data_IF_814433170857
#
_entry.id   IF_814433170857
#
_cell.length_a   1.000
_cell.length_b   1.000
_cell.length_c   1.000
_cell.angle_alpha   90.00
_cell.angle_beta   90.00
_cell.angle_gamma   90.00
#
_symmetry.space_group_name_H-M   'P 1'
#
loop_
_entity.id
_entity.type
_entity.pdbx_description
1 polymer ?
#
# COMPACT_ATOMS: atom_id res chain seq x y z
N UNK A 1 2.83 7.67 -20.65
CA UNK A 1 2.25 7.56 -19.37
C UNK A 1 0.95 6.69 -19.89
N UNK A 2 1.60 5.46 -18.94
CA UNK A 2 0.45 4.46 -18.96
C UNK A 2 -0.56 4.59 -17.89
N UNK A 3 -1.59 4.98 -18.10
CA UNK A 3 -2.78 5.44 -17.10
C UNK A 3 -2.90 4.59 -16.07
N UNK A 4 -2.93 2.58 -16.65
CA UNK A 4 -3.51 1.85 -16.27
C UNK A 4 -3.39 0.86 -16.64
N UNK A 5 -2.79 -0.59 -15.92
CA UNK A 5 -2.00 -1.45 -15.87
C UNK A 5 -2.78 -2.54 -17.11
N UNK A 6 -1.69 -3.21 -17.68
CA UNK A 6 -2.12 -4.36 -18.86
C UNK A 6 -3.23 -5.65 -18.45
N UNK A 7 -2.89 -5.81 -17.22
CA UNK A 7 -4.07 -6.33 -16.96
C UNK A 7 -4.85 -6.27 -15.60
N UNK A 8 -6.26 -6.57 -15.59
CA UNK A 8 -6.73 -6.55 -14.31
C UNK A 8 -7.75 -7.54 -14.06
N UNK A 9 -7.99 -8.20 -12.64
CA UNK A 9 -8.79 -9.11 -12.33
C UNK A 9 -10.53 -8.77 -12.38
N UNK A 10 -11.34 -9.02 -13.09
CA UNK A 10 -12.92 -9.14 -13.17
C UNK A 10 -13.30 -9.55 -12.05
N UNK A 11 -13.26 -9.22 -10.94
CA UNK A 11 -13.97 -9.66 -9.90
C UNK A 11 -15.41 -10.22 -9.84
N UNK A 12 -15.95 -9.87 -10.71
CA UNK A 12 -17.65 -10.14 -11.09
C UNK A 12 -17.34 -11.39 -12.11
N UNK A 13 -16.57 -11.21 -12.95
CA UNK A 13 -16.41 -12.68 -13.60
C UNK A 13 -15.43 -13.65 -13.78
N UNK A 14 -14.99 -13.56 -12.34
CA UNK A 14 -13.91 -14.19 -11.75
C UNK A 14 -12.48 -14.77 -12.70
N UNK A 15 -12.19 -13.73 -13.72
CA UNK A 15 -11.10 -13.73 -14.57
C UNK A 15 -10.18 -12.39 -14.59
N UNK A 16 -9.31 -13.22 -15.62
CA UNK A 16 -8.10 -11.59 -16.06
C UNK A 16 -8.82 -11.23 -17.17
N UNK A 17 -8.93 -10.03 -17.02
CA UNK A 17 -9.42 -8.84 -18.53
C UNK A 17 -7.94 -8.06 -18.48
N UNK A 18 -8.18 -7.64 -20.21
CA UNK A 18 -7.07 -6.46 -20.70
C UNK A 18 -7.27 -5.02 -19.87
N UNK A 19 -6.51 -4.55 -19.29
CA UNK A 19 -7.17 -3.34 -18.90
C UNK A 19 -7.04 -2.27 -19.81
N UNK A 20 -6.70 -2.19 -21.24
CA UNK A 20 -7.35 -1.08 -22.06
C UNK A 20 -8.45 -1.59 -22.53
N UNK A 21 -9.03 -2.73 -22.42
CA UNK A 21 -10.41 -2.64 -23.12
C UNK A 21 -11.02 -3.00 -21.52
N UNK A 22 -11.12 -1.90 -20.38
CA UNK A 22 -11.97 -2.31 -19.05
C UNK A 22 -12.09 -0.69 -18.98
N UNK A 23 -13.05 -0.30 -18.74
CA UNK A 23 -14.24 1.13 -18.06
C UNK A 23 -14.30 0.81 -16.89
N UNK A 24 -13.60 2.08 -16.38
CA UNK A 24 -14.12 2.20 -14.81
C UNK A 24 -13.12 2.29 -13.73
N UNK A 25 -12.98 2.65 -12.46
CA UNK A 25 -12.28 2.36 -11.50
C UNK A 25 -11.72 1.02 -11.23
N UNK A 26 -10.28 1.11 -10.88
CA UNK A 26 -9.61 -0.68 -9.92
C UNK A 26 -8.89 -0.24 -8.90
N UNK A 27 -9.08 -1.08 -7.83
CA UNK A 27 -8.44 -1.17 -6.39
C UNK A 27 -6.61 -1.57 -7.03
N UNK A 28 -5.91 -1.46 -6.30
CA UNK A 28 -5.04 -2.72 -5.96
C UNK A 28 -4.53 -2.87 -5.15
N UNK A 29 -3.74 -3.74 -5.06
CA UNK A 29 -3.20 -5.20 -3.86
C UNK A 29 -2.12 -4.32 -3.26
N UNK A 30 -1.92 -4.36 -2.28
CA UNK A 30 -0.59 -4.38 -1.81
C UNK A 30 -0.62 -5.15 -0.21
N UNK A 31 0.83 -6.25 -0.76
CA UNK A 31 0.47 -7.39 0.52
C UNK A 31 2.01 -7.91 0.21
N UNK A 32 2.44 -8.84 1.35
CA UNK A 32 3.26 -9.42 1.48
C UNK A 32 3.89 -10.98 0.55
N UNK A 33 4.67 -10.98 -0.48
CA UNK A 33 4.83 -11.77 -0.82
C UNK A 33 5.53 -13.07 -0.07
N UNK A 34 5.25 -13.81 0.00
CA UNK A 34 5.87 -15.27 0.44
C UNK A 34 6.96 -15.48 -0.31
N UNK A 35 8.16 -16.16 0.23
CA UNK A 35 9.36 -16.84 -0.40
C UNK A 35 8.90 -18.32 -1.00
N UNK A 36 7.85 -18.67 -0.17
CA UNK A 36 7.09 -20.19 -0.85
C UNK A 36 5.62 -20.00 -0.45
N UNK A 37 5.02 -19.75 -1.95
CA UNK A 37 3.81 -20.88 -2.30
C UNK A 37 3.34 -21.32 -3.48
N UNK A 38 2.76 -22.40 -3.55
CA UNK A 38 2.41 -23.12 -4.88
C UNK A 38 1.64 -22.61 -5.51
N UNK A 39 1.48 -22.87 -6.63
CA UNK A 39 0.73 -22.74 -7.83
C UNK A 39 -0.18 -22.22 -8.85
N UNK A 40 -0.53 -21.02 -8.41
CA UNK A 40 -1.33 -19.60 -9.25
C UNK A 40 -0.15 -18.50 -9.72
N UNK A 41 1.27 -18.64 -10.31
CA UNK A 41 1.77 -17.54 -10.43
C UNK A 41 1.26 -17.78 -12.00
N UNK A 42 0.92 -16.76 -12.41
CA UNK A 42 1.07 -16.38 -14.13
C UNK A 42 2.50 -17.26 -14.89
N UNK A 43 2.05 -18.29 -15.21
CA UNK A 43 3.26 -18.29 -15.96
C UNK A 43 2.38 -18.22 -17.32
N UNK A 44 3.58 -17.81 -18.45
CA UNK A 44 2.84 -17.41 -19.71
C UNK A 44 1.77 -18.72 -20.08
N UNK A 45 2.29 -19.59 -19.84
CA UNK A 45 1.86 -21.00 -20.49
C UNK A 45 0.00 -21.02 -19.88
N UNK A 46 -0.24 -20.75 -18.92
CA UNK A 46 -1.50 -20.26 -18.23
C UNK A 46 -2.58 -18.94 -18.20
N UNK A 47 -1.85 -18.20 -19.05
CA UNK A 47 -2.44 -16.99 -19.27
C UNK A 47 -3.92 -16.50 -19.72
N UNK A 48 -3.80 -17.29 -21.22
CA UNK A 48 -5.13 -17.46 -22.30
C UNK A 48 -6.27 -18.43 -20.95
N UNK A 49 -5.85 -19.43 -20.26
CA UNK A 49 -6.82 -20.32 -19.80
C UNK A 49 -7.00 -19.10 -18.36
N UNK A 50 -6.28 -17.89 -17.78
CA UNK A 50 -6.79 -17.37 -16.84
C UNK A 50 -7.91 -16.16 -17.27
N UNK A 51 -8.06 -15.73 -18.61
CA UNK A 51 -8.96 -15.15 -19.47
C UNK A 51 -10.60 -15.54 -19.42
N UNK A 52 -10.56 -17.02 -19.57
CA UNK A 52 -12.29 -18.12 -19.56
C UNK A 52 -12.75 -17.21 -17.96
N UNK A 53 -14.18 -16.76 -18.59
CA UNK A 53 -15.00 -16.64 -16.84
C UNK A 53 -14.83 -17.49 -16.12
N UNK A 54 -14.52 -17.55 -14.95
CA UNK A 54 -14.66 -18.71 -13.61
C UNK A 54 -13.51 -18.91 -13.42
N UNK A 55 -12.48 -18.17 -14.72
CA UNK A 55 -11.08 -19.70 -14.30
C UNK A 55 -10.57 -19.47 -12.93
N UNK A 56 -10.45 -17.99 -12.52
CA UNK A 56 -10.03 -18.31 -11.17
C UNK A 56 -10.96 -18.76 -9.84
N UNK A 57 -11.95 -19.06 -10.45
CA UNK A 57 -13.33 -19.84 -9.40
C UNK A 57 -12.99 -21.39 -9.47
N UNK A 58 -11.98 -21.72 -10.49
CA UNK A 58 -11.74 -23.14 -11.34
C UNK A 58 -11.32 -24.08 -10.40
N UNK A 59 -11.52 -25.59 -10.51
CA UNK A 59 -11.21 -26.40 -9.67
C UNK A 59 -9.60 -26.65 -9.95
N UNK A 60 -8.67 -26.68 -9.07
CA UNK A 60 -7.26 -26.29 -8.78
C UNK A 60 -6.49 -24.60 -9.50
N UNK A 61 -7.72 -23.61 -8.80
CA UNK A 61 -6.48 -22.58 -9.10
C UNK A 61 -7.33 -22.46 -7.07
N UNK A 62 -5.82 -22.17 -6.83
CA UNK A 62 -5.63 -21.87 -5.38
C UNK A 62 -5.70 -20.85 -5.48
N UNK A 63 -6.18 -19.66 -4.91
CA UNK A 63 -6.25 -17.93 -4.62
C UNK A 63 -5.75 -18.32 -2.62
N UNK A 64 -4.59 -17.13 -2.75
CA UNK A 64 -4.19 -16.71 -1.48
C UNK A 64 -5.44 -16.17 -0.69
N UNK A 65 -5.91 -16.11 1.02
CA UNK A 65 -7.29 -15.60 1.46
C UNK A 65 -6.56 -14.37 0.88
N UNK A 66 -5.78 -13.79 1.56
CA UNK A 66 -5.50 -11.82 0.98
C UNK A 66 -6.09 -11.49 -0.43
N UNK A 67 -5.63 -12.56 -1.71
CA UNK A 67 -6.20 -11.86 -2.57
C UNK A 67 -7.80 -12.28 -2.33
N UNK A 68 -8.34 -13.47 -2.31
CA UNK A 68 -9.84 -13.89 -2.07
C UNK A 68 -10.77 -12.84 -1.37
N UNK A 69 -9.94 -11.91 -0.31
CA UNK A 69 -10.92 -11.18 0.40
C UNK A 69 -10.28 -10.28 -0.06
N UNK A 70 -9.68 -9.73 -0.80
CA UNK A 70 -9.28 -8.54 -1.38
C UNK A 70 -10.05 -8.06 -3.02
N UNK A 71 -10.47 -9.23 -3.50
CA UNK A 71 -11.62 -9.93 -4.41
C UNK A 71 -12.94 -9.45 -3.66
N UNK A 72 -13.57 -9.83 -2.43
CA UNK A 72 -14.45 -9.89 -2.63
C UNK A 72 -14.89 -8.35 -1.65
N UNK A 73 -14.25 -7.94 -0.83
CA UNK A 73 -14.01 -6.43 -0.71
C UNK A 73 -14.41 -5.35 -1.92
N UNK A 74 -13.46 -5.80 -2.86
CA UNK A 74 -13.57 -4.86 -4.12
C UNK A 74 -15.28 -5.17 -4.40
N UNK A 75 -16.04 -6.50 -4.42
CA UNK A 75 -17.31 -6.59 -4.82
C UNK A 75 -18.12 -5.86 -3.87
N UNK A 76 -18.05 -6.01 -2.11
CA UNK A 76 -18.97 -5.29 -1.74
C UNK A 76 -18.70 -3.08 -2.03
N UNK A 77 -17.67 -3.32 -2.22
CA UNK A 77 -17.99 -1.25 -2.72
C UNK A 77 -17.96 -1.08 -4.21
N UNK A 78 -18.67 -2.05 -4.73
CA UNK A 78 -19.14 -2.18 -6.38
C UNK A 78 -17.96 -1.92 -6.88
N UNK A 79 -16.64 -1.94 -6.94
CA UNK A 79 -15.59 -2.18 -7.38
C UNK A 79 -15.28 -2.95 -8.40
N UNK A 80 -15.43 -3.19 -9.92
CA UNK A 80 -15.08 -4.24 -10.42
C UNK A 80 -13.58 -4.87 -10.88
N UNK A 81 -12.85 -3.76 -10.56
CA UNK A 81 -11.56 -4.40 -11.14
C UNK A 81 -10.60 -4.21 -10.18
N UNK A 82 -9.91 -5.31 -9.85
CA UNK A 82 -8.66 -4.96 -9.31
C UNK A 82 -6.96 -5.65 -9.60
N UNK A 83 -6.31 -4.73 -9.39
CA UNK A 83 -4.95 -5.31 -9.60
C UNK A 83 -4.27 -5.75 -8.41
N UNK A 84 -3.64 -7.17 -9.38
CA UNK A 84 -2.64 -7.46 -8.02
C UNK A 84 -1.33 -8.25 -8.82
N UNK A 85 -0.55 -7.84 -8.59
CA UNK A 85 1.27 -8.36 -9.35
C UNK A 85 1.37 -9.37 -8.96
N UNK A 86 0.89 -10.11 -8.51
CA UNK A 86 1.01 -11.96 -8.15
C UNK A 86 0.50 -12.38 -9.98
N UNK A 87 -0.82 -11.96 -10.25
CA UNK A 87 -1.79 -12.15 -11.22
C UNK A 87 -1.49 -11.75 -12.44
N UNK A 88 -1.22 -10.12 -12.23
CA UNK A 88 -1.33 -9.10 -13.43
C UNK A 88 0.47 -9.04 -14.02
N UNK A 89 1.02 -9.26 -13.20
CA UNK A 89 2.65 -9.09 -14.09
C UNK A 89 2.92 -10.72 -14.08
N UNK A 90 3.50 -10.36 -15.43
CA UNK A 90 3.67 -11.87 -15.34
C UNK A 90 5.19 -12.76 -15.13
N UNK A 91 5.29 -13.44 -14.26
CA UNK A 91 6.34 -13.89 -13.71
C UNK A 91 7.21 -15.41 -14.73
N UNK A 92 8.07 -14.58 -15.35
CA UNK A 92 9.19 -15.07 -16.46
C UNK A 92 10.52 -15.19 -15.87
N UNK A 93 11.26 -16.94 -15.31
CA UNK A 93 12.34 -17.02 -15.12
C UNK A 93 13.49 -16.52 -15.94
N UNK A 94 14.48 -15.36 -15.62
CA UNK A 94 15.51 -14.38 -15.98
C UNK A 94 14.75 -13.19 -16.97
N UNK A 95 13.42 -12.98 -16.86
CA UNK A 95 13.11 -12.05 -17.71
C UNK A 95 12.14 -10.98 -16.72
N UNK A 96 12.31 -9.61 -16.28
CA UNK A 96 11.41 -8.62 -15.51
C UNK A 96 11.00 -8.57 -16.45
N UNK A 97 9.90 -8.57 -15.96
CA UNK A 97 8.54 -7.61 -17.31
C UNK A 97 8.47 -6.16 -17.11
N UNK A 98 8.60 -5.47 -18.31
CA UNK A 98 8.23 -3.89 -18.39
C UNK A 98 7.29 -3.56 -17.31
N UNK A 99 6.06 -3.88 -16.86
CA UNK A 99 4.95 -3.60 -16.11
C UNK A 99 5.57 -3.38 -14.55
N UNK A 100 6.87 -3.59 -14.28
CA UNK A 100 7.54 -3.41 -12.86
C UNK A 100 8.42 -2.17 -12.50
N UNK A 101 8.17 -1.52 -13.93
CA UNK A 101 8.44 -0.14 -14.08
C UNK A 101 7.46 0.84 -14.03
N UNK A 102 6.49 0.11 -14.51
CA UNK A 102 5.01 1.28 -14.38
C UNK A 102 4.23 0.99 -12.80
N UNK A 103 5.11 0.69 -12.01
CA UNK A 103 4.23 0.50 -10.55
C UNK A 103 3.87 1.60 -9.56
N UNK A 104 4.67 2.69 -9.94
CA UNK A 104 4.10 4.08 -9.08
C UNK A 104 2.84 4.72 -10.15
N UNK A 105 2.77 4.59 -11.36
CA UNK A 105 1.50 4.81 -12.38
C UNK A 105 0.57 3.90 -12.20
N UNK A 106 0.52 2.63 -11.55
CA UNK A 106 -0.30 1.57 -11.14
C UNK A 106 -1.26 2.05 -10.16
N UNK A 107 -0.13 2.24 -9.29
CA UNK A 107 -0.85 2.87 -7.88
C UNK A 107 -1.33 4.30 -7.70
N UNK A 108 -0.76 5.22 -8.37
CA UNK A 108 -1.64 6.66 -8.74
C UNK A 108 -2.71 6.33 -9.66
N UNK A 109 -2.91 5.42 -10.53
CA UNK A 109 -4.06 5.55 -11.34
C UNK A 109 -5.25 4.91 -10.40
N UNK A 110 -4.83 4.12 -9.43
CA UNK A 110 -5.49 3.13 -8.80
C UNK A 110 -6.85 4.04 -7.84
N UNK A 111 -8.30 3.63 -8.41
CA UNK A 111 -9.07 3.98 -7.46
C UNK A 111 -9.23 3.78 -5.79
N UNK A 112 -8.51 3.01 -5.11
CA UNK A 112 -7.99 2.99 -3.61
C UNK A 112 -7.15 1.63 -3.69
N UNK A 113 -6.47 1.71 -2.83
CA UNK A 113 -5.62 0.54 -2.76
C UNK A 113 -5.76 -0.23 -1.69
N UNK A 114 -5.53 -1.47 -1.24
CA UNK A 114 -6.50 -2.27 -0.28
C UNK A 114 -4.90 -2.97 0.12
N UNK A 115 -4.32 -2.52 1.59
CA UNK A 115 -3.11 -2.61 1.99
C UNK A 115 -3.12 -3.85 3.40
N UNK A 116 -2.74 -5.05 3.00
CA UNK A 116 -3.10 -6.47 4.06
C UNK A 116 -1.64 -6.05 4.96
N UNK A 117 -1.75 -5.25 6.52
CA UNK A 117 -1.12 -5.47 7.26
C UNK A 117 -1.18 -6.23 8.16
N UNK A 118 -2.10 -7.10 8.92
CA UNK A 118 -2.55 -7.85 9.52
C UNK A 118 -1.34 -9.08 9.33
N UNK A 119 -1.36 -9.56 7.90
CA UNK A 119 -0.75 -10.88 7.49
C UNK A 119 0.75 -10.89 8.48
N UNK A 120 1.10 -11.93 9.03
CA UNK A 120 2.37 -12.07 9.03
C UNK A 120 2.97 -12.89 8.03
N UNK A 121 2.24 -13.91 7.35
CA UNK A 121 2.33 -14.59 6.19
C UNK A 121 1.76 -14.04 5.13
N UNK A 122 2.02 -14.50 3.80
CA UNK A 122 1.64 -14.03 2.49
C UNK A 122 0.28 -14.64 2.30
N UNK A 123 -0.33 -15.57 3.20
CA UNK A 123 -1.88 -16.20 2.81
C UNK A 123 -3.06 -16.02 3.51
N UNK A 124 -2.54 -14.77 4.75
CA UNK A 124 -3.72 -14.65 5.93
C UNK A 124 -4.76 -14.15 5.21
N UNK A 125 -5.69 -14.20 5.70
CA UNK A 125 -7.36 -13.16 5.93
C UNK A 125 -7.03 -12.09 5.46
N UNK A 126 -7.78 -10.71 4.83
CA UNK A 126 -7.71 -9.33 5.58
C UNK A 126 -9.15 -9.60 6.51
N UNK A 127 -9.03 -9.06 7.69
CA UNK A 127 -9.80 -9.21 8.99
C UNK A 127 -10.89 -8.14 8.51
N UNK A 128 -12.18 -8.13 8.71
CA UNK A 128 -13.40 -7.72 8.54
C UNK A 128 -13.73 -7.88 7.40
N UNK A 129 -13.45 -8.42 6.24
CA UNK A 129 -14.17 -8.57 5.38
C UNK A 129 -14.69 -9.85 4.72
N UNK A 130 -14.57 -10.24 5.29
CA UNK A 130 -15.40 -12.02 5.65
C UNK A 130 -16.61 -11.95 6.70
N UNK A 131 -17.54 -12.98 6.42
CA UNK A 131 -18.47 -13.30 8.55
C UNK A 131 -17.32 -13.91 8.65
N UNK A 132 -16.77 -13.78 10.51
CA UNK A 132 -16.17 -14.78 11.45
C UNK A 132 -14.66 -15.13 10.91
N UNK A 133 -14.29 -13.90 10.06
CA UNK A 133 -12.66 -13.26 10.44
C UNK A 133 -12.63 -12.12 10.76
N UNK A 134 -12.25 -12.13 12.19
CA UNK A 134 -12.50 -11.13 13.21
C UNK A 134 -11.43 -10.44 13.04
N UNK A 135 -10.98 -9.31 13.52
CA UNK A 135 -9.69 -8.30 14.12
C UNK A 135 -9.01 -9.49 14.94
N UNK A 136 -8.08 -9.63 14.79
CA UNK A 136 -7.18 -10.79 15.82
C UNK A 136 -7.45 -10.19 17.55
N UNK A 137 -6.89 -8.45 16.93
CA UNK A 137 -6.73 -7.65 18.68
C UNK A 137 -8.69 -7.54 19.37
N UNK A 138 -8.49 -8.05 20.40
CA UNK A 138 -9.95 -7.84 21.23
C UNK A 138 -9.35 -6.46 21.58
N UNK A 139 -10.60 -5.38 21.99
CA UNK A 139 -10.54 -4.73 22.68
C UNK A 139 -11.11 -5.22 24.42
N UNK A 140 -10.42 -4.44 24.98
CA UNK A 140 -10.90 -4.85 26.64
C UNK A 140 -11.48 -3.71 27.33
N UNK A 141 -12.36 -3.93 28.02
CA UNK A 141 -13.69 -3.52 28.78
C UNK A 141 -14.02 -3.63 29.94
N UNK A 142 -14.18 -2.90 31.10
CA UNK A 142 -13.91 -2.61 32.58
C UNK A 142 -14.88 -1.45 33.47
N UNK A 143 -15.60 -1.75 34.26
CA UNK A 143 -16.43 -1.17 35.58
C UNK A 143 -15.47 -0.58 36.48
N UNK A 144 -14.68 0.37 36.26
CA UNK A 144 -13.71 0.62 37.60
C UNK A 144 -14.77 2.03 38.43
N UNK A 145 -14.47 1.56 39.80
CA UNK A 145 -15.55 2.65 40.31
C UNK A 145 -16.58 3.38 39.98
N UNK A 146 -17.37 2.61 39.18
CA UNK A 146 -18.64 2.72 38.29
C UNK A 146 -18.57 3.65 37.05
N UNK A 147 -17.33 4.06 36.72
CA UNK A 147 -16.95 4.36 35.23
C UNK A 147 -16.91 3.13 34.25
N UNK A 148 -17.24 3.51 33.08
CA UNK A 148 -16.70 2.37 32.21
C UNK A 148 -15.98 3.29 31.14
N UNK A 149 -14.30 1.77 31.41
CA UNK A 149 -13.38 1.90 30.88
C UNK A 149 -12.95 0.86 29.58
N UNK A 150 -12.42 1.63 28.60
CA UNK A 150 -12.07 0.44 27.38
C UNK A 150 -10.34 1.12 27.20
N UNK A 151 -9.93 0.25 26.67
CA UNK A 151 -8.52 -0.01 25.82
C UNK A 151 -8.60 0.73 24.51
N UNK A 152 -8.03 1.91 24.11
CA UNK A 152 -7.69 2.24 22.98
C UNK A 152 -7.16 1.39 21.66
N UNK A 153 -7.93 1.14 20.59
CA UNK A 153 -6.40 0.20 19.67
C UNK A 153 -5.34 1.25 19.13
N UNK A 154 -4.30 0.37 18.83
CA UNK A 154 -3.24 1.20 18.36
C UNK A 154 -3.54 2.06 17.33
N UNK A 155 -2.59 3.02 16.80
CA UNK A 155 -2.86 3.97 15.96
C UNK A 155 -2.36 3.31 14.86
N UNK A 156 -3.08 3.75 13.42
CA UNK A 156 -2.58 3.49 12.20
C UNK A 156 -0.88 3.40 12.04
N UNK A 157 -0.01 4.66 12.64
CA UNK A 157 0.90 4.41 12.56
C UNK A 157 1.90 3.15 13.67
N UNK A 158 1.25 2.95 14.15
CA UNK A 158 1.95 1.77 15.05
C UNK A 158 2.07 0.63 14.34
N UNK A 159 0.60 0.75 13.80
CA UNK A 159 0.03 -1.02 13.04
C UNK A 159 0.72 -0.66 12.00
N UNK A 160 1.28 0.31 10.97
CA UNK A 160 2.18 0.41 9.95
C UNK A 160 3.68 0.29 10.68
N UNK A 161 4.13 0.64 11.49
CA UNK A 161 5.40 0.62 11.92
C UNK A 161 5.85 -0.76 12.65
N UNK A 162 4.83 -1.57 12.86
CA UNK A 162 4.93 -3.29 13.50
C UNK A 162 4.80 -4.05 12.36
N UNK A 163 4.43 -3.99 11.27
CA UNK A 163 4.05 -4.70 10.21
C UNK A 163 5.44 -4.83 9.91
N UNK A 164 5.00 -6.57 9.28
CA UNK A 164 6.25 -7.13 7.89
C UNK A 164 5.97 -6.72 6.51
N UNK A 165 4.75 -5.44 6.09
CA UNK A 165 4.67 -4.73 5.17
C UNK A 165 5.46 -4.11 5.42
N UNK A 166 5.32 -3.11 6.14
CA UNK A 166 6.44 -1.63 6.11
C UNK A 166 7.94 -2.01 6.13
N UNK A 167 8.51 -3.77 6.27
CA UNK A 167 10.01 -4.32 6.27
C UNK A 167 10.17 -4.12 4.49
N UNK A 168 9.57 -4.05 3.82
CA UNK A 168 9.64 -4.28 2.51
C UNK A 168 10.26 -2.77 1.56
N UNK A 169 10.73 -2.73 0.66
CA UNK A 169 10.80 -1.40 0.07
C UNK A 169 10.08 -1.32 -0.95
N UNK A 170 9.29 -2.38 -1.77
CA UNK A 170 8.23 -1.88 -2.86
C UNK A 170 7.20 -1.24 -2.42
N UNK A 171 6.61 -1.22 -0.92
CA UNK A 171 5.69 -1.28 -0.18
C UNK A 171 5.56 0.48 -0.22
N UNK A 172 7.01 0.92 0.12
CA UNK A 172 7.34 2.84 -0.02
C UNK A 172 6.43 3.35 -1.36
N UNK A 173 6.81 2.85 -2.42
CA UNK A 173 5.75 3.55 -3.65
C UNK A 173 4.36 2.96 -3.63
N UNK A 174 3.90 1.86 -3.22
CA UNK A 174 2.36 1.53 -2.83
C UNK A 174 1.82 2.31 -1.88
N UNK A 175 2.68 2.78 -1.17
CA UNK A 175 1.59 3.73 -0.11
C UNK A 175 1.98 4.79 -0.79
N UNK A 176 2.91 5.33 -1.18
CA UNK A 176 3.20 7.14 -1.56
C UNK A 176 2.40 7.85 -2.55
N UNK A 177 2.28 6.51 -3.66
CA UNK A 177 1.30 7.00 -4.83
C UNK A 177 -0.13 6.70 -4.44
N UNK A 178 -0.34 5.93 -3.60
CA UNK A 178 -1.73 5.74 -3.62
C UNK A 178 -2.76 7.22 -3.12
N UNK A 179 -3.89 7.14 -3.62
CA UNK A 179 -4.77 8.35 -3.56
C UNK A 179 -5.59 8.17 -2.10
N UNK A 180 -6.05 6.95 -2.20
CA UNK A 180 -7.00 6.44 -1.02
C UNK A 180 -6.69 5.28 -0.38
N UNK A 181 -6.30 4.75 0.67
CA UNK A 181 -5.95 3.57 1.26
C UNK A 181 -6.87 2.99 2.22
N UNK A 182 -7.03 1.68 2.03
CA UNK A 182 -7.70 0.83 3.33
C UNK A 182 -6.68 0.03 3.67
N UNK A 183 -6.35 0.38 4.94
CA UNK A 183 -4.96 -0.99 5.69
C UNK A 183 -6.22 -1.40 6.80
N UNK A 184 -5.82 -2.79 6.49
CA UNK A 184 -6.41 -4.12 7.05
C UNK A 184 -5.53 -4.59 8.07
N UNK A 185 -5.81 -4.45 8.83
CA UNK A 185 -4.56 -4.63 10.40
C UNK A 185 -5.62 -5.69 11.38
N UNK A 186 -4.66 -5.66 12.33
CA UNK A 186 -4.66 -6.50 13.40
C UNK A 186 -5.78 -6.07 13.91
N UNK A 187 -6.28 -4.80 14.99
CA UNK A 187 -6.86 -4.48 15.62
C UNK A 187 -8.52 -3.69 14.61
N UNK A 188 -8.54 -2.62 13.56
CA UNK A 188 -9.42 -2.34 12.67
C UNK A 188 -8.68 -1.66 11.57
N UNK A 189 -9.98 -1.68 10.60
CA UNK A 189 -9.81 -1.39 9.31
C UNK A 189 -9.63 0.37 9.33
N UNK A 190 -8.59 1.18 8.23
CA UNK A 190 -8.59 2.40 8.46
C UNK A 190 -8.58 2.59 7.03
N UNK A 191 -9.31 4.04 7.03
CA UNK A 191 -9.21 4.45 5.33
C UNK A 191 -8.29 5.87 5.70
N UNK A 192 -7.48 5.75 4.81
CA UNK A 192 -6.68 6.97 4.32
C UNK A 192 -6.89 7.81 3.36
N UNK A 193 -7.25 8.84 2.99
CA UNK A 193 -7.11 9.84 1.84
C UNK A 193 -5.92 11.23 2.28
N UNK A 194 -6.61 11.44 0.83
CA UNK A 194 -5.50 13.30 1.30
C UNK A 194 -5.98 14.15 2.28
N UNK A 195 -7.49 14.16 2.57
CA UNK A 195 -8.34 15.31 3.30
C UNK A 195 -8.59 14.41 4.83
N UNK A 196 -8.62 13.31 4.93
CA UNK A 196 -8.94 12.83 6.28
C UNK A 196 -8.59 11.33 6.64
N UNK A 197 -8.68 10.91 7.37
CA UNK A 197 -8.58 9.40 8.29
C UNK A 197 -9.34 9.15 8.71
N UNK A 198 -10.13 8.11 8.53
CA UNK A 198 -11.24 7.54 8.88
C UNK A 198 -10.94 5.84 9.80
N UNK A 199 -11.50 4.84 10.66
CA UNK A 199 -11.40 4.34 11.32
C UNK A 199 -12.56 3.42 11.86
N UNK A 200 -12.70 2.25 12.24
CA UNK A 200 -14.30 1.42 12.80
C UNK A 200 -14.32 2.17 14.03
N UNK A 201 -13.42 2.62 14.81
CA UNK A 201 -14.03 3.35 16.23
C UNK A 201 -14.27 4.43 15.74
N UNK A 202 -14.34 5.09 14.77
CA UNK A 202 -14.82 6.76 14.57
C UNK A 202 -16.35 6.66 14.45
N UNK A 203 -16.42 6.85 15.99
CA UNK A 203 -17.75 6.86 16.33
C UNK A 203 -18.70 8.37 15.77
N UNK A 204 -19.35 8.55 14.45
CA UNK A 204 -20.19 9.58 14.14
C UNK A 204 -21.46 9.34 15.14
N UNK A 205 -22.21 8.44 15.23
CA UNK A 205 -23.50 9.00 15.91
C UNK A 205 -23.15 9.37 17.63
N UNK A 206 -23.69 10.27 17.77
CA UNK A 206 -24.15 10.70 19.18
C UNK A 206 -25.73 11.14 19.35
N UNK A 207 -26.40 10.01 19.69
CA UNK A 207 -27.65 10.32 20.10
C UNK A 207 -28.01 11.62 20.69
N UNK A 208 -28.30 12.51 20.27
CA UNK A 208 -28.80 14.26 20.92
C UNK A 208 -27.18 14.94 20.93
N UNK A 209 -25.81 15.12 20.64
CA UNK A 209 -25.04 15.75 20.65
C UNK A 209 -24.13 15.73 19.46
N UNK A 210 -23.25 17.13 19.47
CA UNK A 210 -22.42 17.53 18.66
C UNK A 210 -21.47 16.12 18.41
N UNK A 211 -20.86 15.18 17.67
CA UNK A 211 -19.99 14.44 18.01
C UNK A 211 -18.85 14.62 17.91
N UNK A 212 -18.20 14.02 19.36
CA UNK A 212 -16.80 14.38 19.28
C UNK A 212 -15.58 14.10 18.99
N UNK A 213 -15.82 12.63 17.81
CA UNK A 213 -15.29 12.09 17.68
C UNK A 213 -14.97 12.73 15.97
N UNK A 214 -15.79 13.91 15.31
CA UNK A 214 -15.53 14.84 14.51
C UNK A 214 -13.74 15.86 14.92
N UNK A 215 -13.25 15.82 16.03
CA UNK A 215 -12.02 15.58 16.27
C UNK A 215 -10.91 14.75 16.43
N UNK A 216 -11.37 13.66 16.75
CA UNK A 216 -10.65 12.65 16.00
C UNK A 216 -10.52 11.90 14.68
N UNK A 217 -11.19 12.59 13.87
CA UNK A 217 -10.86 12.88 12.78
C UNK A 217 -9.72 13.74 12.44
N UNK A 218 -8.32 13.37 12.74
CA UNK A 218 -7.44 14.35 12.28
C UNK A 218 -7.47 14.71 10.76
N UNK A 219 -8.05 15.97 11.20
CA UNK A 219 -8.01 17.01 9.31
C UNK A 219 -6.66 16.18 9.21
N UNK A 220 -6.57 16.13 7.70
CA UNK A 220 -4.73 15.71 7.09
C UNK A 220 -4.69 17.11 7.08
N UNK A 221 -4.10 17.91 8.06
CA UNK A 221 -3.89 19.40 8.06
C UNK A 221 -3.59 19.71 6.59
N UNK A 222 -4.82 20.20 5.61
CA UNK A 222 -4.53 20.86 4.41
C UNK A 222 -5.12 20.02 3.37
N UNK A 223 -6.58 20.15 2.98
CA UNK A 223 -6.75 19.88 1.80
C UNK A 223 -5.81 20.96 0.53
N UNK A 224 -4.61 19.96 -0.10
CA UNK A 224 -3.81 20.60 -1.38
C UNK A 224 -2.71 20.11 -0.92
N UNK A 225 -2.21 19.25 0.13
CA UNK A 225 -1.12 18.38 0.29
C UNK A 225 -1.01 17.16 0.13
N UNK A 226 -0.45 16.66 -0.55
CA UNK A 226 -0.17 15.00 -0.79
C UNK A 226 0.24 14.77 0.26
N UNK A 227 0.05 14.71 1.66
CA UNK A 227 0.73 13.83 3.02
C UNK A 227 1.26 12.58 2.75
N UNK A 228 2.75 12.06 2.46
CA UNK A 228 3.33 10.97 2.25
C UNK A 228 2.96 10.56 2.99
N UNK A 229 2.01 8.61 3.16
CA UNK A 229 2.19 7.98 4.39
C UNK A 229 3.50 7.36 5.59
N UNK A 230 4.35 8.46 4.93
CA UNK A 230 6.09 7.66 5.20
C UNK A 230 6.73 9.07 5.49
N UNK A 231 5.86 10.44 5.41
CA UNK A 231 6.65 11.78 6.28
C UNK A 231 5.21 12.42 6.88
N UNK A 232 4.58 11.90 7.77
CA UNK A 232 3.44 11.74 8.33
C UNK A 232 3.92 12.19 10.05
N UNK A 233 5.44 12.22 9.94
CA UNK A 233 5.61 12.33 10.85
C UNK A 233 6.31 14.01 11.31
N UNK A 234 6.42 14.76 10.50
CA UNK A 234 6.26 16.13 10.37
C UNK A 234 5.50 16.79 9.63
N UNK A 235 4.30 17.50 9.91
CA UNK A 235 3.65 18.76 9.61
C UNK A 235 3.26 19.90 11.03
N UNK A 236 3.85 20.03 11.23
CA UNK A 236 4.46 21.30 11.80
C UNK A 236 5.92 22.09 11.40
N UNK A 237 5.32 23.20 10.15
CA UNK A 237 6.65 23.91 10.00
C UNK A 237 7.50 23.62 8.86
N UNK A 238 7.61 24.27 7.31
CA UNK A 238 8.62 24.26 6.62
C UNK A 238 8.77 22.63 5.93
N UNK A 239 9.30 22.26 5.31
CA UNK A 239 10.11 21.51 4.61
C UNK A 239 10.83 20.82 5.74
N UNK A 240 11.00 19.79 6.30
CA UNK A 240 11.70 19.37 7.07
C UNK A 240 13.25 19.20 7.18
N UNK A 241 14.06 20.42 8.06
CA UNK A 241 15.36 20.36 8.23
C UNK A 241 15.52 18.67 7.91
N UNK A 242 15.89 18.20 7.05
CA UNK A 242 16.72 17.25 5.89
C UNK A 242 15.98 16.73 4.94
N UNK A 243 15.06 17.19 4.54
CA UNK A 243 14.30 16.94 3.32
C UNK A 243 14.08 15.57 2.91
N UNK A 244 14.08 15.45 1.28
CA UNK A 244 14.59 14.23 0.85
C UNK A 244 14.93 13.18 1.70
N UNK A 245 15.91 13.55 2.34
CA UNK A 245 17.18 12.73 2.85
C UNK A 245 16.33 11.84 3.94
N UNK A 246 14.97 12.31 4.36
CA UNK A 246 14.37 11.59 5.85
C UNK A 246 14.18 10.42 4.93
N UNK A 247 12.87 10.32 3.79
CA UNK A 247 12.22 9.62 3.20
C UNK A 247 13.36 8.71 2.67
N UNK A 248 14.98 8.74 2.04
CA UNK A 248 15.60 8.35 1.39
C UNK A 248 16.18 7.32 2.86
N UNK A 249 16.70 7.69 4.17
CA UNK A 249 16.38 7.31 5.56
C UNK A 249 15.68 6.20 6.15
N UNK A 250 14.04 6.34 5.94
CA UNK A 250 13.22 5.36 6.01
C UNK A 250 13.08 4.32 4.50
N UNK A 251 13.50 5.18 3.73
CA UNK A 251 13.12 3.28 2.44
C UNK A 251 14.75 2.52 3.10
N UNK A 252 15.86 3.36 3.18
CA UNK A 252 17.12 2.56 3.29
C UNK A 252 16.88 1.56 4.67
N UNK A 253 16.22 1.42 5.14
CA UNK A 253 15.75 0.85 6.37
C UNK A 253 15.21 -0.46 6.16
N UNK A 254 14.40 -0.81 4.82
CA UNK A 254 13.53 -1.86 4.25
C UNK A 254 14.57 -2.44 3.61
N UNK A 255 14.25 -3.78 3.70
CA UNK A 255 14.49 -4.92 2.95
C UNK A 255 13.84 -5.02 1.40
N UNK A 256 15.09 -5.75 0.79
CA UNK A 256 14.19 -5.77 -0.42
C UNK A 256 14.86 -7.10 -0.93
N UNK A 257 13.84 -7.86 -1.75
CA UNK A 257 13.70 -9.10 -2.29
C UNK A 257 14.98 -9.57 -3.04
N UNK A 258 15.38 -8.95 -4.16
CA UNK A 258 16.74 -8.44 -4.62
C UNK A 258 17.27 -6.96 -4.69
N UNK A 259 18.55 -7.25 -4.24
CA UNK A 259 19.39 -5.94 -4.02
C UNK A 259 19.34 -5.11 -4.90
N UNK A 260 19.46 -5.13 -6.57
CA UNK A 260 19.07 -4.79 -7.44
C UNK A 260 18.22 -3.75 -7.84
N UNK A 261 16.76 -3.91 -7.29
CA UNK A 261 15.50 -3.53 -7.04
C UNK A 261 15.43 -2.26 -6.39
N UNK A 262 16.32 -1.80 -5.42
CA UNK A 262 16.12 -0.47 -4.75
C UNK A 262 16.51 0.72 -5.58
N UNK A 263 16.86 0.67 -6.62
CA UNK A 263 17.06 1.89 -7.55
C UNK A 263 15.56 2.18 -8.11
N UNK A 264 15.15 0.85 -8.44
CA UNK A 264 14.07 0.43 -9.66
C UNK A 264 12.90 1.42 -8.09
N UNK A 265 13.31 0.98 -7.36
CA UNK A 265 11.92 1.24 -6.16
C UNK A 265 12.17 2.55 -5.77
N UNK A 266 13.12 3.53 -5.76
CA UNK A 266 13.16 4.84 -5.35
C UNK A 266 13.21 5.81 -6.68
N UNK A 267 13.67 5.10 -7.48
CA UNK A 267 13.76 6.07 -9.15
C UNK A 267 11.94 6.58 -9.17
N UNK A 268 11.25 6.02 -9.24
CA UNK A 268 9.48 6.60 -9.59
C UNK A 268 9.16 7.59 -7.95
N UNK A 269 9.50 7.77 -6.58
CA UNK A 269 9.68 8.54 -5.90
C UNK A 269 10.60 9.29 -6.43
N UNK A 270 12.03 9.81 -6.58
CA UNK A 270 12.41 11.02 -7.07
C UNK A 270 11.77 11.43 -8.42
N UNK A 271 11.29 10.52 -9.31
CA UNK A 271 10.33 11.42 -10.23
C UNK A 271 9.66 12.37 -10.04
N UNK A 272 8.63 11.66 -9.26
CA UNK A 272 7.67 12.06 -8.35
C UNK A 272 8.30 13.17 -7.51
N UNK A 273 8.79 13.54 -6.83
CA UNK A 273 9.56 14.72 -6.11
C UNK A 273 9.99 16.05 -7.50
N UNK A 274 10.61 15.53 -8.43
CA UNK A 274 10.93 16.36 -9.36
C UNK A 274 9.78 17.36 -10.07
N UNK A 275 8.52 16.43 -9.91
CA UNK A 275 7.48 16.62 -10.74
C UNK A 275 6.57 17.77 -9.66
N UNK A 276 6.80 17.75 -8.71
CA UNK A 276 5.99 18.38 -7.64
C UNK A 276 6.84 19.13 -7.33
N UNK A 277 6.18 20.95 -8.30
CA UNK A 277 6.49 22.05 -8.08
C UNK A 277 7.25 23.11 -6.83
N UNK A 278 6.47 22.28 -5.79
CA UNK A 278 7.05 22.62 -4.31
C UNK A 278 8.42 21.99 -4.26
N UNK A 279 8.54 20.67 -4.21
CA UNK A 279 10.10 20.64 -4.09
C UNK A 279 11.50 21.30 -5.17
N UNK A 280 10.78 21.47 -6.14
CA UNK A 280 11.61 23.00 -7.07
C UNK A 280 13.15 22.69 -7.59
N UNK A 281 13.66 21.37 -7.02
CA UNK A 281 14.84 21.15 -7.62
C UNK A 281 14.99 20.20 -8.09
N UNK A 282 15.66 20.33 -9.19
CA UNK A 282 16.55 19.22 -10.22
C UNK A 282 17.25 18.33 -9.52
N UNK A 283 17.43 16.89 -9.51
CA UNK A 283 18.18 15.95 -9.51
C UNK A 283 19.26 15.79 -9.70
N UNK A 284 20.62 15.72 -9.21
CA UNK A 284 21.41 15.49 -9.98
C UNK A 284 22.65 14.19 -9.54
N UNK A 285 21.98 13.26 -10.24
CA UNK A 285 23.01 11.77 -9.50
C UNK A 285 22.24 11.45 -8.01
N UNK A 286 20.72 11.69 -7.66
CA UNK A 286 20.05 11.21 -6.78
C UNK A 286 20.11 12.27 -6.03
N UNK A 287 20.81 13.37 -6.02
CA UNK A 287 20.76 14.40 -4.92
C UNK A 287 19.98 15.21 -5.23
N UNK A 288 19.60 16.04 -4.31
CA UNK A 288 18.70 17.63 -4.57
C UNK A 288 19.69 18.45 -4.61
N UNK A 289 19.95 19.60 -5.95
CA UNK A 289 20.68 20.62 -5.86
C UNK A 289 20.52 21.51 -5.15
N UNK A 290 19.54 22.06 -4.96
CA UNK A 290 19.24 22.78 -3.80
C UNK A 290 19.65 22.59 -2.00
N UNK A 291 19.61 21.30 -1.90
CA UNK A 291 20.16 20.71 -0.78
C UNK A 291 21.51 20.12 -1.01
N UNK A 292 22.29 20.48 -1.94
CA UNK A 292 23.46 19.35 -2.88
C UNK A 292 24.49 18.93 -1.36
N UNK A 293 24.67 20.37 -0.33
CA UNK A 293 25.49 20.36 0.96
C UNK A 293 25.00 19.35 1.73
N UNK A 294 23.88 19.30 1.84
CA UNK A 294 23.52 18.15 2.99
C UNK A 294 23.48 16.82 2.38
N UNK A 295 22.67 16.85 1.40
CA UNK A 295 23.19 15.65 0.39
C UNK A 295 24.54 14.93 0.65
N UNK A 296 25.87 15.65 0.44
CA UNK A 296 27.23 15.18 0.48
C UNK A 296 27.53 14.82 1.70
N UNK A 297 26.71 15.50 2.89
CA UNK A 297 26.44 15.20 4.57
C UNK A 297 26.03 13.34 4.77
N UNK A 298 24.88 13.06 3.90
CA UNK A 298 24.11 12.04 4.07
C UNK A 298 24.83 10.73 4.19
N UNK A 299 24.55 9.85 5.87
CA UNK A 299 25.05 8.57 5.67
C UNK A 299 23.87 8.07 6.11
N UNK A 300 23.80 6.51 5.22
CA UNK A 300 22.61 5.74 5.82
C UNK A 300 22.68 4.90 7.16
N UNK A 301 21.28 5.32 7.91
CA UNK A 301 20.91 4.94 8.83
C UNK A 301 21.30 3.69 9.34
N UNK A 302 22.04 2.38 8.47
CA UNK A 302 22.34 1.52 8.55
C UNK A 302 23.48 0.97 7.40
N UNK A 303 24.64 0.30 8.11
CA UNK A 303 25.45 -0.09 6.98
C UNK A 303 25.08 -0.85 5.77
N UNK A 304 24.59 -0.29 4.44
CA UNK A 304 24.39 -1.00 3.54
C UNK A 304 25.14 -2.20 2.88
N UNK A 305 24.18 -2.95 2.50
CA UNK A 305 25.16 -4.24 2.01
C UNK A 305 25.95 -3.65 0.85
N UNK A 306 27.09 -3.57 0.90
CA UNK A 306 27.87 -3.68 -0.33
C UNK A 306 27.37 -4.10 -1.93
N UNK A 307 26.66 -3.49 -3.00
CA UNK A 307 26.49 -3.52 -3.95
C UNK A 307 27.90 -4.15 -4.70
N UNK A 308 28.35 -5.42 -4.58
CA UNK A 308 29.81 -5.46 -5.52
C UNK A 308 29.21 -5.40 -7.27
N UNK A 309 29.36 -4.18 -7.71
CA UNK A 309 29.14 -3.85 -8.70
C UNK A 309 30.42 -4.31 -9.64
N UNK A 310 30.05 -5.73 -10.33
CA UNK A 310 30.61 -6.48 -11.62
C UNK A 310 30.24 -5.60 -12.85
#
# INVERSE_FOLDING_TARGET
MISRPNRLIDVQSDCIVSGSSSSGGYAALSYIWGCRLPSTQLKTSKEQELRKPRSLSAPGIILSDTITDAMEFCRQIDLRFLWVDQLCIPQRPGLVDPEIHHMASIYSGATCTLVALSGTTFAEPLPGVRPGISHPESQHQAIVDGLWLMTCYPSLFTEIESSVWFSCGWTFQEAAFSKRIFFFTTSQTFFLCRETMYCEESVWEVPDGDSMAAWANTKTIEAGRIKDLMILRNSNESCPEGGNYRSAEEYTKRTLGYPQDILNAWVAVIQWMEEDKKWGSAYCLGLLLDHFGFGLGWQPASRLPQLELF
#
